data_IF_883000099294
#
_entry.id   IF_883000099294
#
_cell.length_a   1.000
_cell.length_b   1.000
_cell.length_c   1.000
_cell.angle_alpha   90.00
_cell.angle_beta   90.00
_cell.angle_gamma   90.00
#
_symmetry.space_group_name_H-M   'P 1'
#
loop_
_entity.id
_entity.type
_entity.pdbx_description
1 polymer ?
#
# COMPACT_ATOMS: atom_id res chain seq x y z
N UNK A 1 0.12 -64.94 -52.29
CA UNK A 1 -0.27 -65.00 -50.81
C UNK A 1 0.67 -63.96 -49.90
N UNK A 2 0.35 -62.53 -49.86
CA UNK A 2 0.35 -62.27 -48.70
C UNK A 2 1.58 -62.77 -47.34
N UNK A 3 1.83 -61.52 -46.97
CA UNK A 3 1.55 -59.67 -46.71
C UNK A 3 3.00 -59.67 -45.95
N UNK A 4 3.06 -58.36 -46.40
CA UNK A 4 4.11 -57.27 -45.69
C UNK A 4 3.35 -56.40 -44.71
N UNK A 5 3.42 -56.85 -43.67
CA UNK A 5 2.86 -56.50 -42.24
C UNK A 5 3.82 -54.84 -42.19
N UNK A 6 3.12 -53.94 -42.46
CA UNK A 6 3.80 -52.82 -42.20
C UNK A 6 3.56 -52.10 -41.04
N UNK A 7 4.51 -52.15 -39.58
CA UNK A 7 4.54 -51.61 -38.48
C UNK A 7 4.19 -50.36 -39.09
N UNK A 8 3.29 -49.96 -38.75
CA UNK A 8 3.17 -48.47 -38.50
C UNK A 8 3.89 -48.02 -36.81
N UNK A 9 5.09 -47.13 -36.94
CA UNK A 9 5.87 -46.63 -35.71
C UNK A 9 4.51 -45.84 -35.13
N UNK A 10 3.40 -46.03 -34.56
CA UNK A 10 3.28 -44.96 -33.58
C UNK A 10 4.10 -44.27 -32.95
N UNK A 11 4.91 -43.42 -33.32
CA UNK A 11 5.40 -41.98 -32.85
C UNK A 11 4.27 -41.42 -32.09
N UNK A 12 3.98 -41.10 -30.63
CA UNK A 12 3.52 -40.57 -29.98
C UNK A 12 3.69 -39.28 -29.79
N UNK A 13 3.51 -38.42 -31.20
CA UNK A 13 3.70 -36.86 -31.13
C UNK A 13 3.32 -36.38 -29.30
N UNK A 14 3.76 -36.69 -28.02
CA UNK A 14 3.42 -35.76 -27.33
C UNK A 14 3.79 -34.33 -27.67
N UNK A 15 3.06 -33.62 -27.94
CA UNK A 15 3.14 -32.04 -28.37
C UNK A 15 2.57 -31.69 -26.63
N UNK A 16 3.90 -31.48 -25.96
CA UNK A 16 3.92 -30.52 -24.68
C UNK A 16 3.54 -29.39 -25.28
N UNK A 17 1.63 -29.40 -25.09
CA UNK A 17 1.43 -28.37 -25.30
C UNK A 17 1.73 -27.01 -23.90
N UNK A 18 2.81 -26.44 -23.94
CA UNK A 18 3.49 -25.73 -23.20
C UNK A 18 2.30 -25.35 -22.02
N UNK A 19 2.45 -26.04 -20.74
CA UNK A 19 1.29 -25.91 -19.94
C UNK A 19 1.81 -24.55 -19.47
N UNK A 20 1.51 -23.33 -20.04
CA UNK A 20 1.56 -22.26 -19.14
C UNK A 20 0.66 -22.32 -17.58
N UNK A 21 1.51 -22.10 -16.59
CA UNK A 21 1.52 -22.26 -15.34
C UNK A 21 0.46 -21.36 -15.23
N UNK A 22 -1.36 -21.29 -14.80
CA UNK A 22 -2.05 -20.61 -14.68
C UNK A 22 -2.10 -20.03 -13.44
N UNK A 23 -0.77 -19.92 -12.44
CA UNK A 23 -0.75 -18.75 -11.52
C UNK A 23 -0.03 -17.42 -11.68
N UNK A 24 -0.40 -17.32 -12.95
CA UNK A 24 0.64 -16.09 -12.90
C UNK A 24 -0.15 -14.76 -14.06
N UNK A 25 -1.14 -15.07 -14.31
CA UNK A 25 -2.06 -14.17 -15.36
C UNK A 25 -2.97 -14.10 -14.29
N UNK A 26 -2.63 -12.25 -14.31
CA UNK A 26 -3.69 -11.29 -14.00
C UNK A 26 -4.33 -10.42 -14.62
N UNK A 27 -5.52 -10.36 -14.44
CA UNK A 27 -6.59 -9.74 -15.24
C UNK A 27 -6.80 -8.13 -14.90
N UNK A 28 -6.51 -7.28 -15.97
CA UNK A 28 -5.90 -5.78 -15.57
C UNK A 28 -7.63 -5.74 -15.77
N UNK A 29 -8.66 -4.28 -15.05
CA UNK A 29 -9.64 -4.15 -14.62
C UNK A 29 -8.92 -2.45 -14.05
N UNK A 30 -10.64 -1.58 -14.80
CA UNK A 30 -10.80 -0.22 -14.05
C UNK A 30 -11.38 0.47 -15.35
N UNK A 31 -11.47 1.78 -14.70
CA UNK A 31 -12.34 3.11 -15.80
C UNK A 31 -13.71 2.59 -15.93
N UNK A 32 -14.32 3.49 -16.73
CA UNK A 32 -16.07 3.58 -16.37
C UNK A 32 -17.04 2.56 -16.90
N UNK A 33 -17.64 2.21 -15.96
CA UNK A 33 -18.83 1.20 -15.37
C UNK A 33 -19.52 1.53 -16.12
N UNK A 34 -20.11 2.07 -17.23
CA UNK A 34 -21.37 1.85 -17.93
C UNK A 34 -22.59 1.17 -17.80
N UNK A 35 -22.31 -0.38 -17.88
CA UNK A 35 -23.17 -0.98 -17.58
C UNK A 35 -23.23 -2.08 -16.67
N UNK A 36 -24.07 -3.49 -16.69
CA UNK A 36 -23.91 -4.44 -15.53
C UNK A 36 -22.65 -4.93 -15.53
N UNK A 37 -21.76 -5.09 -14.60
CA UNK A 37 -20.36 -6.01 -14.97
C UNK A 37 -20.09 -6.52 -13.94
N UNK A 38 -19.60 -8.19 -14.12
CA UNK A 38 -19.56 -8.90 -13.24
C UNK A 38 -18.12 -9.53 -12.87
N UNK A 39 -17.56 -9.55 -12.11
CA UNK A 39 -16.44 -10.07 -11.69
C UNK A 39 -16.79 -11.49 -11.16
N UNK A 40 -15.76 -12.73 -11.45
CA UNK A 40 -16.02 -13.59 -11.29
C UNK A 40 -14.39 -14.23 -11.12
N UNK A 41 -14.65 -15.09 -10.13
CA UNK A 41 -13.05 -15.58 -9.17
C UNK A 41 -12.44 -16.48 -10.08
N UNK A 42 -13.05 -16.48 -11.30
CA UNK A 42 -11.92 -17.73 -12.59
C UNK A 42 -11.30 -16.79 -13.06
N UNK A 43 -11.53 -15.52 -13.41
CA UNK A 43 -10.47 -14.13 -13.84
C UNK A 43 -9.37 -13.62 -12.89
N UNK A 44 -9.62 -13.99 -11.60
CA UNK A 44 -8.74 -13.73 -10.51
C UNK A 44 -7.52 -14.17 -10.23
N UNK A 45 -6.33 -12.88 -10.22
CA UNK A 45 -6.84 -11.85 -9.43
C UNK A 45 -6.58 -10.67 -10.32
N UNK A 46 -7.64 -10.03 -9.99
CA UNK A 46 -7.66 -8.43 -10.55
C UNK A 46 -6.83 -7.64 -10.87
N UNK A 47 -6.44 -7.03 -11.17
CA UNK A 47 -5.81 -5.60 -11.52
C UNK A 47 -5.98 -4.55 -11.60
N UNK A 48 -6.49 -3.69 -10.33
CA UNK A 48 -6.92 -2.31 -10.57
C UNK A 48 -5.33 -1.39 -10.70
N UNK A 49 -4.99 -0.91 -11.87
CA UNK A 49 -4.83 0.34 -11.90
C UNK A 49 -4.88 1.35 -12.67
N UNK A 50 -6.22 1.72 -12.78
CA UNK A 50 -7.30 2.53 -12.87
C UNK A 50 -8.22 3.18 -11.98
N UNK A 51 -8.74 4.24 -11.44
CA UNK A 51 -10.37 4.06 -11.13
C UNK A 51 -11.33 3.04 -11.45
N UNK A 52 -12.09 2.69 -10.39
CA UNK A 52 -13.11 2.00 -10.85
C UNK A 52 -14.30 3.01 -11.24
N UNK A 53 -14.86 3.50 -11.67
CA UNK A 53 -15.73 4.84 -12.02
C UNK A 53 -17.47 3.88 -12.16
N UNK A 54 -18.20 3.33 -11.19
CA UNK A 54 -19.08 3.04 -11.53
C UNK A 54 -20.24 4.41 -11.68
N UNK A 55 -20.80 4.16 -12.81
CA UNK A 55 -21.37 5.06 -13.74
C UNK A 55 -22.62 5.10 -13.03
N UNK A 56 -23.79 5.89 -13.23
CA UNK A 56 -25.51 6.51 -13.02
C UNK A 56 -26.07 5.17 -13.67
N UNK A 57 -26.83 4.78 -12.42
CA UNK A 57 -27.53 3.26 -12.80
C UNK A 57 -26.81 2.05 -13.34
N UNK A 58 -25.35 2.35 -13.09
CA UNK A 58 -24.70 0.68 -13.78
C UNK A 58 -24.77 0.07 -11.99
N UNK A 59 -24.30 -1.23 -12.54
CA UNK A 59 -23.91 -2.03 -11.64
C UNK A 59 -22.71 -2.87 -11.84
N UNK A 60 -21.94 -2.92 -10.48
CA UNK A 60 -20.62 -3.53 -10.26
C UNK A 60 -20.88 -4.87 -9.67
N UNK A 61 -20.57 -6.11 -9.93
CA UNK A 61 -20.85 -7.09 -8.84
C UNK A 61 -19.21 -8.08 -8.99
N UNK A 62 -19.12 -8.13 -7.88
CA UNK A 62 -18.15 -8.66 -7.53
C UNK A 62 -18.98 -10.04 -6.89
N UNK A 63 -18.50 -11.13 -7.59
CA UNK A 63 -18.91 -12.96 -6.51
C UNK A 63 -17.71 -13.49 -5.63
N UNK A 64 -18.06 -13.91 -4.78
CA UNK A 64 -17.38 -14.22 -3.45
C UNK A 64 -16.20 -14.91 -4.52
N UNK A 65 -15.36 -15.13 -3.56
CA UNK A 65 -13.90 -15.50 -3.68
C UNK A 65 -12.88 -15.09 -5.02
N UNK A 66 -13.33 -13.50 -5.38
CA UNK A 66 -12.67 -12.65 -6.23
C UNK A 66 -11.77 -11.46 -5.42
N UNK A 67 -10.35 -11.46 -6.37
CA UNK A 67 -9.04 -10.73 -5.40
C UNK A 67 -9.11 -9.77 -6.82
N UNK A 68 -9.12 -8.36 -5.96
CA UNK A 68 -8.93 -7.75 -6.36
C UNK A 68 -7.24 -6.86 -5.87
N UNK A 69 -6.68 -6.39 -7.01
CA UNK A 69 -5.35 -5.68 -6.31
C UNK A 69 -5.37 -4.59 -6.77
N UNK A 70 -5.35 -3.45 -6.04
CA UNK A 70 -5.31 -1.55 -6.27
C UNK A 70 -3.89 -1.47 -6.59
N UNK A 71 -3.78 -0.26 -7.70
CA UNK A 71 -2.35 -0.03 -7.70
C UNK A 71 -2.40 1.49 -6.47
N UNK A 72 -1.67 2.02 -5.86
CA UNK A 72 -1.09 2.95 -5.06
C UNK A 72 -1.85 4.37 -5.55
N UNK A 73 -2.92 4.58 -5.10
CA UNK A 73 -3.97 5.92 -5.15
C UNK A 73 -5.17 5.70 -5.91
N UNK A 74 -5.54 4.44 -6.45
CA UNK A 74 -6.34 4.19 -6.99
C UNK A 74 -7.51 3.58 -5.99
N UNK A 75 -8.99 3.84 -6.38
CA UNK A 75 -9.77 3.19 -5.81
C UNK A 75 -11.55 2.85 -6.43
N UNK A 76 -12.18 2.82 -5.60
CA UNK A 76 -13.71 2.67 -5.86
C UNK A 76 -14.39 3.90 -6.11
N UNK A 77 -15.15 4.45 -7.07
CA UNK A 77 -15.90 5.68 -6.66
C UNK A 77 -17.70 5.11 -7.53
N UNK A 78 -18.13 5.88 -6.85
CA UNK A 78 -19.56 5.09 -7.19
C UNK A 78 -20.80 6.16 -7.41
N UNK A 79 -21.19 6.28 -8.18
CA UNK A 79 -22.00 7.57 -9.13
C UNK A 79 -23.63 7.51 -8.61
N UNK A 80 -24.22 8.56 -8.73
CA UNK A 80 -25.48 8.57 -8.04
C UNK A 80 -26.30 7.68 -8.96
N UNK A 81 -26.98 6.52 -8.06
CA UNK A 81 -27.71 5.78 -8.28
C UNK A 81 -26.98 4.80 -8.81
N UNK A 82 -25.14 4.44 -8.97
CA UNK A 82 -24.70 3.33 -9.25
C UNK A 82 -24.91 2.33 -7.87
N UNK A 83 -24.61 1.30 -8.71
CA UNK A 83 -24.73 0.04 -7.25
C UNK A 83 -23.69 -0.75 -7.70
N UNK A 84 -22.63 -0.45 -6.10
CA UNK A 84 -21.51 -2.19 -5.99
C UNK A 84 -22.39 -2.90 -5.27
N UNK A 85 -22.42 -4.11 -5.95
CA UNK A 85 -22.99 -5.27 -5.15
C UNK A 85 -21.57 -6.47 -4.64
N UNK A 86 -21.06 -6.47 -3.90
CA UNK A 86 -20.17 -7.24 -3.11
C UNK A 86 -20.35 -7.97 -1.53
N UNK A 87 -20.98 -9.07 -1.94
CA UNK A 87 -21.42 -10.31 -0.86
C UNK A 87 -20.39 -11.14 -1.07
N UNK A 88 -19.27 -11.44 0.17
CA UNK A 88 -18.73 -12.01 0.38
C UNK A 88 -19.81 -13.61 0.74
N UNK A 89 -18.91 -14.71 0.77
CA UNK A 89 -18.79 -16.12 1.72
C UNK A 89 -17.98 -16.43 2.91
N UNK A 90 -18.66 -17.30 3.59
CA UNK A 90 -16.98 -17.85 4.23
C UNK A 90 -16.62 -18.91 3.52
N UNK A 91 -15.21 -18.26 3.54
CA UNK A 91 -14.24 -19.18 2.85
C UNK A 91 -14.17 -19.01 1.51
N UNK A 92 -14.91 -17.97 1.20
CA UNK A 92 -14.76 -17.15 -0.21
C UNK A 92 -15.12 -16.17 -0.45
N UNK A 93 -14.15 -15.39 0.61
CA UNK A 93 -14.15 -13.56 1.35
C UNK A 93 -13.61 -13.30 -0.56
N UNK A 94 -14.31 -11.84 -0.27
CA UNK A 94 -13.88 -10.67 -1.13
C UNK A 94 -13.25 -10.34 -0.84
N UNK A 95 -11.76 -10.28 -1.63
CA UNK A 95 -10.14 -10.11 -1.06
C UNK A 95 -9.79 -8.36 -1.63
N UNK A 96 -9.41 -7.64 -1.31
CA UNK A 96 -9.13 -6.25 -1.79
C UNK A 96 -7.45 -6.36 -1.46
N UNK A 97 -6.81 -6.50 -1.75
CA UNK A 97 -5.20 -5.77 -1.62
C UNK A 97 -4.55 -5.50 -2.32
N UNK A 98 -2.98 -4.68 -2.14
CA UNK A 98 -2.67 -4.08 -3.21
C UNK A 98 -2.20 -4.88 -3.81
N UNK A 99 -1.69 -4.23 -5.15
CA UNK A 99 -0.78 -4.59 -6.23
C UNK A 99 0.47 -4.97 -5.86
N UNK A 100 0.99 -6.24 -5.83
CA UNK A 100 2.23 -6.63 -5.73
C UNK A 100 3.22 -5.45 -6.39
N UNK A 101 3.84 -4.97 -5.33
CA UNK A 101 5.02 -4.14 -6.02
C UNK A 101 5.70 -5.11 -6.50
N UNK A 102 6.51 -4.74 -8.00
CA UNK A 102 7.50 -5.59 -8.40
C UNK A 102 8.92 -5.73 -7.54
N UNK A 103 9.01 -6.87 -7.10
CA UNK A 103 9.89 -7.59 -6.10
C UNK A 103 11.09 -7.59 -7.42
N UNK A 104 12.14 -6.92 -7.11
CA UNK A 104 13.25 -7.05 -7.78
C UNK A 104 13.67 -7.96 -6.55
N UNK A 105 14.32 -9.15 -6.72
CA UNK A 105 14.51 -10.15 -5.56
C UNK A 105 15.03 -8.97 -4.15
N UNK A 106 15.18 -8.67 -3.37
CA UNK A 106 15.30 -8.15 -1.98
C UNK A 106 14.60 -9.11 -1.08
N UNK A 107 15.53 -9.98 -0.35
CA UNK A 107 15.13 -10.76 1.06
C UNK A 107 14.24 -9.98 1.52
N UNK A 108 13.17 -10.97 2.47
CA UNK A 108 12.16 -10.12 3.46
C UNK A 108 12.91 -9.87 4.19
N UNK A 109 13.34 -7.96 4.19
CA UNK A 109 13.38 -7.13 5.23
C UNK A 109 12.19 -7.27 6.15
N UNK A 110 12.85 -7.58 7.68
CA UNK A 110 11.30 -8.40 8.58
C UNK A 110 10.66 -7.23 8.48
N UNK A 111 9.03 -7.21 8.16
CA UNK A 111 8.61 -6.09 8.38
C UNK A 111 8.89 -4.84 9.22
N UNK A 112 9.55 -3.48 8.99
CA UNK A 112 9.91 -3.06 10.10
C UNK A 112 9.04 -2.94 10.38
N UNK A 113 9.31 -2.55 11.94
CA UNK A 113 8.24 -1.83 12.72
C UNK A 113 8.18 -0.61 12.38
N UNK A 114 7.21 0.56 12.03
CA UNK A 114 7.24 1.46 11.59
C UNK A 114 8.25 2.27 12.42
N UNK A 115 8.89 3.02 11.57
CA UNK A 115 10.58 3.79 12.14
C UNK A 115 10.01 4.99 12.70
N UNK A 116 8.54 5.37 13.06
CA UNK A 116 7.92 6.28 13.42
C UNK A 116 6.58 6.02 13.64
N UNK A 117 6.29 6.83 15.02
CA UNK A 117 5.10 6.65 16.02
C UNK A 117 4.69 7.93 16.86
N UNK A 118 3.59 7.66 17.46
CA UNK A 118 3.07 8.73 18.21
C UNK A 118 2.61 7.88 19.71
N UNK A 119 2.69 9.27 20.40
CA UNK A 119 3.21 8.27 21.63
C UNK A 119 2.50 9.67 22.95
N UNK A 120 1.99 9.21 23.91
CA UNK A 120 1.83 10.05 25.19
C UNK A 120 -0.14 10.54 24.43
N UNK A 121 -0.65 10.52 24.16
CA UNK A 121 -2.07 10.97 23.30
C UNK A 121 -2.66 10.41 23.88
N UNK A 122 -3.75 11.27 23.69
CA UNK A 122 -5.28 10.74 24.57
C UNK A 122 -6.02 9.66 22.96
N UNK A 123 -5.32 9.09 21.95
CA UNK A 123 -6.29 8.06 21.24
C UNK A 123 -4.58 7.70 20.86
N UNK A 124 -5.16 7.25 19.31
CA UNK A 124 -3.66 6.36 18.15
C UNK A 124 -3.68 7.24 17.09
N UNK A 125 -4.56 8.86 16.97
CA UNK A 125 -4.68 9.81 16.07
C UNK A 125 -3.65 11.06 16.31
N UNK A 126 -3.27 10.84 17.63
CA UNK A 126 -2.91 12.25 18.60
C UNK A 126 -1.43 11.74 19.50
N UNK A 127 -0.51 12.31 19.18
CA UNK A 127 0.83 12.16 20.58
C UNK A 127 1.99 12.72 19.84
N UNK A 128 3.04 12.72 20.79
CA UNK A 128 3.95 13.14 20.75
C UNK A 128 4.51 12.05 19.43
N UNK A 129 5.34 12.94 18.22
CA UNK A 129 5.95 11.96 17.28
C UNK A 129 7.05 11.57 18.22
N UNK A 130 7.57 10.42 17.66
CA UNK A 130 8.84 9.70 17.86
C UNK A 130 9.62 8.71 16.76
N UNK A 131 10.59 9.16 16.26
CA UNK A 131 11.54 8.00 15.29
C UNK A 131 12.38 7.63 15.80
N UNK A 132 12.48 6.47 15.24
CA UNK A 132 13.08 5.03 15.83
C UNK A 132 14.47 5.64 14.79
N UNK A 133 15.81 5.94 15.50
CA UNK A 133 16.94 6.36 14.99
C UNK A 133 18.06 6.21 15.82
N UNK A 134 19.75 5.69 15.34
CA UNK A 134 20.69 5.12 16.20
C UNK A 134 19.43 4.15 17.14
N UNK A 135 18.85 3.34 17.13
CA UNK A 135 18.77 2.07 17.68
C UNK A 135 17.92 2.55 18.95
N UNK A 136 17.16 3.70 18.86
CA UNK A 136 16.49 4.34 20.35
C UNK A 136 15.34 5.34 19.22
N UNK A 137 14.17 5.31 20.33
CA UNK A 137 12.99 6.04 19.95
C UNK A 137 13.56 7.61 20.52
N UNK A 138 13.59 8.56 19.55
CA UNK A 138 13.78 9.59 19.97
C UNK A 138 12.41 10.51 19.90
N UNK A 139 12.25 11.61 20.71
CA UNK A 139 11.13 12.36 20.50
C UNK A 139 11.67 13.98 19.71
N UNK A 140 10.99 14.15 18.43
CA UNK A 140 10.75 15.21 17.70
C UNK A 140 10.87 16.75 18.50
N UNK A 141 11.49 17.39 18.72
CA UNK A 141 11.45 18.77 18.92
C UNK A 141 10.53 19.66 17.66
N UNK A 142 9.86 20.04 18.11
CA UNK A 142 8.66 20.92 17.48
C UNK A 142 8.87 22.48 17.81
N UNK A 143 9.63 22.88 18.20
CA UNK A 143 10.56 24.40 17.82
C UNK A 143 10.73 24.56 17.15
N UNK A 144 10.53 23.85 15.74
CA UNK A 144 10.88 23.93 14.62
C UNK A 144 9.13 25.17 14.08
N UNK A 145 9.55 26.20 13.60
CA UNK A 145 8.48 27.01 13.11
C UNK A 145 8.38 26.71 11.56
N UNK A 146 9.45 25.76 10.88
CA UNK A 146 9.34 25.56 9.74
C UNK A 146 8.56 23.69 9.34
N UNK A 147 8.01 23.17 10.46
CA UNK A 147 7.70 21.84 9.93
C UNK A 147 5.90 22.45 9.10
N UNK A 148 5.96 22.06 7.62
CA UNK A 148 5.19 22.63 6.86
C UNK A 148 3.88 21.57 6.45
N UNK A 149 3.66 21.79 5.82
CA UNK A 149 2.54 20.75 5.27
C UNK A 149 3.00 19.71 4.57
N UNK A 150 3.37 19.73 3.52
CA UNK A 150 4.04 18.60 2.76
C UNK A 150 4.99 17.70 3.81
N UNK A 151 5.72 18.29 4.97
CA UNK A 151 6.22 17.38 5.99
C UNK A 151 5.16 16.70 6.96
N UNK A 152 3.95 17.36 7.39
CA UNK A 152 3.20 16.62 8.01
C UNK A 152 2.04 15.45 6.77
N UNK A 153 2.25 15.74 5.76
CA UNK A 153 1.79 14.37 4.64
C UNK A 153 2.88 13.36 4.78
N UNK A 154 3.91 13.37 4.82
CA UNK A 154 4.81 12.67 4.77
C UNK A 154 4.67 11.49 5.79
N UNK A 155 4.70 12.54 7.18
CA UNK A 155 4.84 11.92 8.48
C UNK A 155 3.24 11.25 8.25
N UNK A 156 2.25 11.64 8.20
CA UNK A 156 0.97 10.89 7.95
C UNK A 156 0.84 9.74 7.20
N UNK A 157 1.21 9.67 5.96
CA UNK A 157 1.20 8.74 4.69
C UNK A 157 2.07 7.55 5.61
N UNK A 158 3.32 7.84 5.81
CA UNK A 158 3.93 7.06 6.77
C UNK A 158 3.91 6.51 7.95
N UNK A 159 3.04 7.14 8.84
CA UNK A 159 2.16 6.60 9.99
C UNK A 159 0.93 5.92 9.23
N UNK A 160 0.55 5.31 8.02
CA UNK A 160 -0.77 5.19 7.75
C UNK A 160 -1.74 6.02 7.61
N UNK A 161 -1.72 7.19 8.06
CA UNK A 161 -3.03 8.10 7.85
C UNK A 161 -2.84 8.86 7.02
N UNK A 162 -4.19 9.21 6.39
CA UNK A 162 -4.55 10.37 5.33
C UNK A 162 -4.72 11.58 5.41
N UNK A 163 -4.11 12.21 6.08
CA UNK A 163 -3.67 13.68 6.98
C UNK A 163 -3.73 13.75 8.63
N UNK A 164 -3.36 14.79 9.00
CA UNK A 164 -3.03 15.13 10.27
C UNK A 164 -3.10 16.54 10.33
N UNK A 165 -3.07 17.23 11.53
CA UNK A 165 -2.66 18.38 12.30
C UNK A 165 -1.42 18.56 13.19
N UNK A 166 -0.65 19.75 12.58
CA UNK A 166 0.88 19.81 13.52
C UNK A 166 0.25 20.87 14.93
N UNK A 167 0.86 20.04 16.25
CA UNK A 167 0.44 20.69 17.02
C UNK A 167 2.30 21.29 17.36
N UNK A 168 2.14 22.60 17.57
CA UNK A 168 3.76 22.78 18.17
C UNK A 168 3.93 22.77 19.79
N UNK A 169 3.17 22.72 20.37
CA UNK A 169 3.04 22.17 22.13
C UNK A 169 2.51 21.29 22.21
N UNK A 170 3.35 20.41 22.74
CA UNK A 170 2.95 18.96 23.60
C UNK A 170 4.04 18.88 24.79
N UNK A 171 3.33 18.48 25.88
CA UNK A 171 4.02 18.27 27.18
C UNK A 171 5.49 17.59 27.11
N UNK A 172 6.09 18.26 27.45
CA UNK A 172 7.88 17.81 27.57
C UNK A 172 7.74 16.53 28.07
N UNK A 173 8.38 15.01 27.86
CA UNK A 173 9.02 14.07 28.30
C UNK A 173 9.83 14.29 28.37
N UNK A 174 10.73 13.27 29.71
CA UNK A 174 12.19 12.99 29.25
C UNK A 174 12.52 11.29 29.64
N UNK A 175 11.55 10.73 28.87
CA UNK A 175 11.58 9.38 28.69
C UNK A 175 12.59 8.89 27.26
N UNK A 176 12.48 9.52 26.71
CA UNK A 176 13.43 9.86 25.34
C UNK A 176 14.39 10.83 24.87
N UNK A 177 15.60 10.40 24.52
CA UNK A 177 16.82 11.18 23.96
C UNK A 177 15.71 11.93 23.29
N UNK A 178 15.62 12.90 22.85
CA UNK A 178 15.82 14.48 21.60
C UNK A 178 16.60 14.31 20.55
N UNK A 179 15.47 14.37 19.33
CA UNK A 179 15.66 14.75 18.05
C UNK A 179 15.61 15.96 17.52
N UNK A 180 16.49 17.02 17.48
CA UNK A 180 16.07 18.17 16.60
C UNK A 180 16.37 18.08 15.16
N UNK A 181 14.93 18.13 14.26
CA UNK A 181 15.04 18.05 13.61
C UNK A 181 13.92 19.22 12.97
N UNK A 182 14.42 20.40 12.57
CA UNK A 182 13.70 21.89 12.75
C UNK A 182 13.23 22.45 11.44
N UNK A 183 13.79 21.52 10.47
CA UNK A 183 13.39 21.76 8.82
C UNK A 183 13.23 20.84 7.64
N UNK A 184 12.72 19.92 7.94
CA UNK A 184 12.91 18.83 6.80
C UNK A 184 12.92 19.12 5.50
N UNK A 185 12.21 20.42 4.51
CA UNK A 185 11.84 20.73 3.56
C UNK A 185 11.34 19.70 2.72
N UNK A 186 10.64 18.54 3.26
CA UNK A 186 9.96 17.50 2.32
C UNK A 186 9.31 18.21 1.22
N UNK A 187 9.30 17.53 -0.09
CA UNK A 187 8.29 18.11 -0.92
C UNK A 187 6.87 17.85 -0.55
N UNK A 188 6.91 16.29 -0.21
CA UNK A 188 5.39 15.45 -0.03
C UNK A 188 5.46 14.44 -0.76
N UNK A 189 6.43 14.13 -1.88
CA UNK A 189 6.25 12.55 -2.17
C UNK A 189 7.30 11.98 -1.51
N UNK A 190 8.03 11.87 -0.06
CA UNK A 190 8.71 11.44 -0.11
C UNK A 190 7.69 10.01 0.99
N UNK A 191 8.43 8.86 0.95
CA UNK A 191 7.67 7.43 1.60
C UNK A 191 8.09 7.51 2.97
N UNK A 192 9.20 8.59 3.50
CA UNK A 192 9.52 8.28 4.90
C UNK A 192 10.00 10.19 5.34
N UNK A 193 9.80 10.38 6.50
CA UNK A 193 11.04 11.66 6.84
C UNK A 193 12.66 11.42 6.86
N UNK A 194 12.70 10.11 7.15
CA UNK A 194 14.37 9.83 6.62
C UNK A 194 14.51 10.65 5.24
N UNK A 195 14.04 10.02 4.37
CA UNK A 195 14.00 10.55 3.22
C UNK A 195 13.75 12.10 2.36
N UNK A 196 13.26 12.86 3.43
CA UNK A 196 13.07 14.19 3.03
C UNK A 196 14.86 15.00 3.00
N UNK A 197 14.87 16.20 1.96
CA UNK A 197 16.11 16.65 1.52
C UNK A 197 16.85 17.08 2.85
N UNK A 198 16.40 17.66 4.27
CA UNK A 198 17.34 18.09 5.15
C UNK A 198 17.17 17.36 6.50
N UNK A 199 17.28 15.81 6.14
CA UNK A 199 17.41 14.62 7.06
C UNK A 199 18.56 14.72 7.65
N UNK A 200 19.66 15.04 7.05
CA UNK A 200 20.96 15.17 7.47
C UNK A 200 21.56 16.71 8.80
N UNK A 201 20.57 17.23 8.35
CA UNK A 201 20.87 18.58 9.50
C UNK A 201 20.12 18.46 11.39
N UNK A 202 19.60 16.69 11.56
CA UNK A 202 19.26 16.81 12.48
C UNK A 202 20.55 16.67 13.78
N UNK A 203 20.04 16.94 14.55
CA UNK A 203 20.70 17.23 15.72
C UNK A 203 20.43 16.24 16.88
N UNK A 204 21.41 15.64 17.90
CA UNK A 204 21.48 14.68 19.29
C UNK A 204 21.76 15.58 20.02
N UNK A 205 20.99 15.09 21.11
CA UNK A 205 21.14 15.10 22.62
C UNK A 205 20.69 16.10 23.75
N UNK A 206 20.87 15.54 25.08
CA UNK A 206 19.59 16.33 25.94
C UNK A 206 19.43 17.85 25.84
N UNK A 207 20.41 18.69 25.42
CA UNK A 207 20.36 20.17 25.70
C UNK A 207 19.72 20.56 24.40
N UNK A 208 19.79 19.45 22.99
CA UNK A 208 19.12 20.05 21.79
C UNK A 208 18.30 20.97 21.82
N UNK A 209 16.90 20.45 22.51
CA UNK A 209 15.65 20.99 22.11
C UNK A 209 15.37 21.98 23.78
N UNK A 210 16.00 23.15 23.77
CA UNK A 210 16.34 23.88 24.80
C UNK A 210 16.91 25.49 24.68
N UNK A 211 16.35 26.16 23.91
CA UNK A 211 16.31 27.66 23.69
C UNK A 211 14.72 28.35 23.79
#
# INVERSE_FOLDING_TARGET
>A
MMSFIGGVWWVLLLTFASIQNPALASTDFGGYISSRTVLDWESSPYEVRRDIIIERDATLIIRPGVQLRFAPGVGITVSTNGILEAKGKKGQEIVFTRLPQRQVWSEPEPAGWPDVRLVDGDSILKGRLQLFYKQSWRSVCTNSKNWTEETLQVTCRQLGFSGGRIHHWYSRNNDSSQLMYEDPHCTGNESSLFHCPNWYLKQLGSGVCGK
#
